data_IF_928120137474
#
_entry.id   IF_928120137474
#
_cell.length_a   1.000
_cell.length_b   1.000
_cell.length_c   1.000
_cell.angle_alpha   90.00
_cell.angle_beta   90.00
_cell.angle_gamma   90.00
#
_symmetry.space_group_name_H-M   'P 1'
#
loop_
_entity.id
_entity.type
_entity.pdbx_description
1 polymer ?
#
# COMPACT_ATOMS: atom_id res chain seq x y z
N UNK A 1 27.14 -5.10 10.48
CA UNK A 1 26.64 -5.29 8.97
C UNK A 1 25.63 -6.27 8.68
N UNK A 2 25.43 -7.30 9.06
CA UNK A 2 24.39 -8.35 8.82
C UNK A 2 23.17 -7.32 9.20
N UNK A 3 22.98 -6.91 10.37
CA UNK A 3 21.48 -6.08 10.82
C UNK A 3 21.42 -4.96 9.44
N UNK A 4 22.62 -4.03 9.55
CA UNK A 4 22.09 -3.34 8.02
C UNK A 4 21.69 -4.00 6.76
N UNK A 5 22.25 -4.85 6.93
CA UNK A 5 21.83 -5.68 5.09
C UNK A 5 20.16 -6.33 5.09
N UNK A 6 20.34 -6.32 6.42
CA UNK A 6 18.50 -7.11 7.02
C UNK A 6 17.50 -5.71 7.13
N UNK A 7 18.16 -4.49 7.14
CA UNK A 7 17.14 -3.27 7.10
C UNK A 7 16.75 -3.00 5.57
N UNK A 8 18.09 -2.83 5.30
CA UNK A 8 18.00 -2.71 3.69
C UNK A 8 17.39 -3.77 2.87
N UNK A 9 17.01 -4.84 3.09
CA UNK A 9 15.75 -5.47 2.68
C UNK A 9 14.56 -5.32 3.09
N UNK A 10 14.02 -4.92 4.00
CA UNK A 10 12.68 -4.99 4.56
C UNK A 10 12.65 -3.25 3.76
N UNK A 11 13.38 -2.31 3.84
CA UNK A 11 13.16 -1.38 2.91
C UNK A 11 13.36 -1.17 1.91
N UNK A 12 13.78 -2.08 1.14
CA UNK A 12 13.83 -2.23 -0.12
C UNK A 12 12.56 -2.82 -0.64
N UNK A 13 11.71 -3.82 0.08
CA UNK A 13 10.48 -4.39 -0.11
C UNK A 13 9.03 -3.51 -0.18
N UNK A 14 9.01 -2.98 0.80
CA UNK A 14 8.75 -1.87 1.31
C UNK A 14 8.83 -0.36 0.18
N UNK A 15 9.64 -0.03 -0.40
CA UNK A 15 9.69 0.73 -1.44
C UNK A 15 9.48 0.12 -2.81
N UNK A 16 9.43 -0.92 -3.05
CA UNK A 16 8.98 -2.09 -4.20
C UNK A 16 7.52 -1.83 -4.12
N UNK A 17 7.13 -2.27 -3.37
CA UNK A 17 5.46 -2.45 -2.79
C UNK A 17 5.04 -0.86 -3.57
N UNK A 18 5.55 0.12 -2.63
CA UNK A 18 5.17 1.81 -3.20
C UNK A 18 5.22 1.94 -4.42
N UNK A 19 6.58 1.60 -4.95
CA UNK A 19 6.50 1.86 -6.83
C UNK A 19 4.96 0.93 -7.42
N UNK A 20 5.23 -0.09 -6.93
CA UNK A 20 4.20 -0.90 -7.84
C UNK A 20 2.96 -0.32 -7.68
N UNK A 21 2.14 0.21 -6.86
CA UNK A 21 1.16 0.86 -6.15
C UNK A 21 1.05 2.00 -7.09
N UNK A 22 2.27 2.92 -6.91
CA UNK A 22 2.54 4.05 -7.49
C UNK A 22 1.89 3.96 -8.88
N UNK A 23 3.00 2.61 -9.91
CA UNK A 23 2.74 2.65 -11.03
C UNK A 23 1.04 2.06 -11.31
N UNK A 24 0.31 1.72 -10.64
CA UNK A 24 -0.88 1.01 -10.83
C UNK A 24 -1.97 2.45 -10.73
N UNK A 25 -1.49 3.36 -9.91
CA UNK A 25 -2.40 4.53 -9.37
C UNK A 25 -2.50 5.50 -10.58
N UNK A 26 -1.60 5.69 -11.45
CA UNK A 26 -1.07 6.61 -12.16
C UNK A 26 -1.61 5.83 -13.60
N UNK A 27 -2.35 4.58 -14.13
CA UNK A 27 -2.75 4.04 -15.03
C UNK A 27 -1.49 3.15 -16.32
N UNK A 28 -0.55 3.30 -15.49
CA UNK A 28 0.59 2.42 -15.80
C UNK A 28 -0.33 0.78 -16.22
N UNK A 29 -0.85 0.35 -15.35
CA UNK A 29 -1.35 -0.62 -14.88
C UNK A 29 -2.32 -1.88 -15.63
N UNK A 30 -1.79 -2.79 -16.17
CA UNK A 30 -2.96 -3.72 -16.95
C UNK A 30 -4.04 -4.43 -15.97
N UNK A 31 -4.52 -4.09 -14.86
CA UNK A 31 -5.25 -4.54 -13.82
C UNK A 31 -6.60 -3.41 -14.58
N UNK A 32 -6.50 -2.90 -14.98
CA UNK A 32 -7.53 -1.55 -15.16
C UNK A 32 -8.73 -1.54 -14.33
N UNK A 33 -10.34 -2.32 -14.20
CA UNK A 33 -11.29 -1.50 -13.21
C UNK A 33 -10.71 -2.19 -11.56
N UNK A 34 -9.69 -3.96 -11.26
CA UNK A 34 -9.57 -4.05 -10.55
C UNK A 34 -7.71 -3.32 -9.85
N UNK A 35 -7.61 -2.59 -10.38
CA UNK A 35 -6.23 -1.11 -9.78
C UNK A 35 -6.70 -1.06 -8.68
N UNK A 36 -7.79 -0.90 -7.93
CA UNK A 36 -7.80 -0.45 -6.64
C UNK A 36 -7.66 -1.68 -5.61
N UNK A 37 -8.45 -2.77 -5.61
CA UNK A 37 -8.34 -4.26 -5.23
C UNK A 37 -6.43 -4.57 -5.37
N UNK A 38 -5.89 -4.50 -6.47
CA UNK A 38 -4.43 -4.41 -6.80
C UNK A 38 -3.40 -3.98 -5.41
N UNK A 39 -3.82 -2.55 -5.75
CA UNK A 39 -3.53 -1.66 -5.01
C UNK A 39 -3.57 -2.51 -3.07
N UNK A 40 -4.24 -2.46 -2.47
CA UNK A 40 -5.26 -2.31 -1.28
C UNK A 40 -4.37 -4.40 -1.43
N UNK A 41 -4.51 -5.40 -2.33
CA UNK A 41 -3.71 -6.44 -2.19
C UNK A 41 -2.63 -6.47 -1.46
N UNK A 42 -1.61 -5.18 -2.37
CA UNK A 42 -0.26 -5.23 -2.37
C UNK A 42 0.11 -4.75 -0.74
N UNK A 43 -0.54 -3.52 -0.44
CA UNK A 43 -0.70 -3.04 0.89
C UNK A 43 -0.83 -4.08 1.73
N UNK A 44 -1.89 -4.54 2.16
CA UNK A 44 -2.24 -5.56 3.00
C UNK A 44 -0.66 -6.72 2.84
N UNK A 45 -0.62 -7.36 1.94
CA UNK A 45 1.09 -7.89 1.67
C UNK A 45 2.03 -7.39 2.88
N UNK A 46 2.17 -6.15 2.17
CA UNK A 46 3.00 -5.38 3.08
C UNK A 46 3.24 -4.89 4.67
N UNK A 47 1.69 -4.82 4.93
CA UNK A 47 1.15 -4.86 6.58
C UNK A 47 1.35 -6.32 6.78
N UNK A 48 1.18 -7.67 5.88
CA UNK A 48 1.32 -8.55 7.33
C UNK A 48 2.69 -8.46 7.18
N UNK A 49 3.82 -8.24 5.81
CA UNK A 49 5.37 -8.92 6.47
C UNK A 49 5.68 -8.17 7.27
N UNK A 50 5.48 -6.38 7.41
CA UNK A 50 5.91 -5.40 8.67
C UNK A 50 5.52 -5.95 10.38
N UNK A 51 4.09 -6.70 9.96
CA UNK A 51 3.79 -7.24 11.12
C UNK A 51 5.11 -8.13 11.70
N UNK A 52 4.97 -9.11 10.50
CA UNK A 52 5.95 -10.41 11.34
C UNK A 52 7.69 -9.73 11.12
N UNK A 53 7.76 -9.16 10.40
CA UNK A 53 9.03 -8.25 10.72
C UNK A 53 9.55 -7.58 11.94
N UNK A 54 8.69 -6.78 12.56
CA UNK A 54 8.33 -5.96 13.74
C UNK A 54 7.87 -7.29 14.76
N UNK A 55 7.12 -8.25 14.63
CA UNK A 55 7.09 -9.54 15.95
C UNK A 55 8.29 -10.71 16.45
N UNK A 56 9.04 -10.54 14.94
CA UNK A 56 10.53 -11.89 14.54
C UNK A 56 11.53 -11.27 14.34
N UNK A 57 11.65 -9.82 13.52
CA UNK A 57 12.92 -9.42 13.63
C UNK A 57 13.74 -8.46 14.44
N UNK A 58 13.21 -7.79 15.39
CA UNK A 58 14.20 -7.42 16.84
C UNK A 58 13.96 -5.58 15.68
N UNK A 59 13.48 -5.76 14.41
CA UNK A 59 13.37 -4.43 14.27
C UNK A 59 12.85 -3.35 15.15
N UNK A 60 13.23 -2.53 15.66
CA UNK A 60 12.67 -1.30 16.09
C UNK A 60 10.99 -0.38 15.34
N UNK A 61 10.92 0.64 15.86
CA UNK A 61 9.60 0.85 15.12
C UNK A 61 9.37 2.09 14.29
N UNK A 62 11.04 1.68 13.55
CA UNK A 62 11.36 2.54 12.15
C UNK A 62 10.70 1.87 10.69
N UNK A 63 10.63 0.67 10.83
CA UNK A 63 9.87 0.13 9.04
C UNK A 63 8.69 0.20 9.54
N UNK A 64 8.03 -0.04 10.87
CA UNK A 64 6.78 0.30 10.48
C UNK A 64 6.16 1.81 10.67
N UNK A 65 7.14 3.16 10.96
CA UNK A 65 6.66 4.56 10.70
C UNK A 65 6.54 4.49 8.99
N UNK A 66 7.40 3.82 8.64
CA UNK A 66 8.09 3.77 6.88
C UNK A 66 7.18 3.57 6.42
N UNK A 67 5.96 2.03 6.92
CA UNK A 67 5.16 1.66 6.24
C UNK A 67 3.62 2.42 6.44
N UNK A 68 3.52 3.01 7.25
CA UNK A 68 2.62 3.82 7.76
C UNK A 68 2.77 5.68 6.44
N UNK A 69 3.86 5.55 6.59
CA UNK A 69 3.99 6.81 5.38
C UNK A 69 3.32 6.37 3.97
N UNK A 70 3.90 4.92 3.48
CA UNK A 70 3.64 4.66 2.28
C UNK A 70 2.11 4.17 2.65
N UNK A 71 1.72 3.68 3.36
CA UNK A 71 -0.06 3.55 3.21
C UNK A 71 -0.75 4.85 3.28
N UNK A 72 -0.33 5.88 4.00
CA UNK A 72 -0.85 7.04 3.82
C UNK A 72 -0.97 7.76 2.57
N UNK A 73 0.22 7.36 1.75
CA UNK A 73 0.34 8.09 0.35
C UNK A 73 -0.85 7.17 -0.77
N UNK A 74 -1.19 5.65 -0.67
CA UNK A 74 -1.58 4.67 -1.65
C UNK A 74 -2.96 4.59 -0.78
N UNK A 75 -3.08 3.87 0.49
CA UNK A 75 -4.11 2.92 1.17
C UNK A 75 -5.78 4.34 0.79
N UNK A 76 -5.10 5.49 1.97
CA UNK A 76 -5.67 6.78 2.44
C UNK A 76 -6.51 7.52 1.24
N UNK A 77 -5.97 7.60 -0.05
CA UNK A 77 -6.67 8.17 -1.18
C UNK A 77 -7.47 7.36 -1.57
N UNK A 78 -7.41 5.84 -2.00
CA UNK A 78 -8.19 4.85 -2.39
C UNK A 78 -9.08 4.38 -1.44
N UNK A 79 -8.68 4.68 0.16
CA UNK A 79 -10.00 4.59 1.19
C UNK A 79 -11.23 6.04 1.06
N UNK A 80 -10.65 7.06 0.56
CA UNK A 80 -10.98 8.07 0.72
C UNK A 80 -11.93 7.78 -0.84
N UNK A 81 -11.71 7.62 -2.00
CA UNK A 81 -11.90 7.36 -2.91
C UNK A 81 -13.34 6.37 -3.05
N UNK A 82 -13.32 4.95 -2.32
CA UNK A 82 -14.49 3.66 -1.93
C UNK A 82 -15.68 4.68 -0.99
N UNK A 83 -14.92 5.30 -0.19
CA UNK A 83 -15.92 6.34 0.51
C UNK A 83 -16.92 6.92 -0.25
N UNK A 84 -16.26 7.78 -0.63
CA UNK A 84 -17.24 8.84 -1.86
C UNK A 84 -18.08 7.83 -2.83
N UNK A 85 -17.59 6.67 -3.13
CA UNK A 85 -18.45 5.99 -3.89
C UNK A 85 -19.74 5.63 -3.24
N UNK A 86 -19.62 4.84 -1.96
CA UNK A 86 -20.52 4.54 -1.63
C UNK A 86 -21.52 5.56 -0.54
N UNK A 87 -20.90 7.14 -0.50
CA UNK A 87 -21.60 8.12 0.03
C UNK A 87 -22.36 9.10 -0.58
N UNK A 88 -21.82 8.71 -2.22
CA UNK A 88 -22.67 9.39 -3.39
C UNK A 88 -23.03 8.47 -3.92
N UNK A 89 -24.45 7.87 -4.07
CA UNK A 89 -25.30 7.90 -5.15
C UNK A 89 -25.33 8.03 -6.27
N UNK A 90 -24.86 7.71 -7.11
CA UNK A 90 -24.67 8.33 -8.45
C UNK A 90 -26.61 8.65 -8.64
N UNK A 91 -26.71 9.33 -8.21
CA UNK A 91 -27.90 10.13 -8.53
C UNK A 91 -28.12 10.65 -10.07
N UNK A 92 -28.49 10.35 -11.03
CA UNK A 92 -28.93 10.16 -12.08
C UNK A 92 -28.25 11.04 -13.07
N UNK A 93 -27.98 9.97 -14.20
CA UNK A 93 -27.92 9.94 -15.33
C UNK A 93 -28.12 8.43 -16.24
N UNK A 94 -28.62 7.89 -16.19
CA UNK A 94 -29.10 7.00 -17.39
C UNK A 94 -30.15 7.71 -18.48
N UNK A 95 -29.64 7.78 -19.40
CA UNK A 95 -30.67 7.82 -20.44
C UNK A 95 -31.86 7.67 -20.46
#
# INVERSE_FOLDING_TARGET
MFDEAKYVAVYGILMLGLIVELLIGVGQSPFGAFSGAAILAIAALQAVFIFLVFMHGRYGARPVAVFAGISLVTVVPLFIALLYSVVMPHHGSLP
#
